data_IF_038388244697
#
_entry.id   IF_038388244697
#
_cell.length_a   1.000
_cell.length_b   1.000
_cell.length_c   1.000
_cell.angle_alpha   90.00
_cell.angle_beta   90.00
_cell.angle_gamma   90.00
#
_symmetry.space_group_name_H-M   'P 1'
#
loop_
_entity.id
_entity.type
_entity.pdbx_description
1 polymer ?
#
# COMPACT_ATOMS: atom_id res chain seq x y z
N UNK A 1 -3.96 17.19 23.19
CA UNK A 1 -4.25 18.42 23.03
C UNK A 1 -3.24 19.53 21.60
N UNK A 2 -2.55 19.12 21.29
CA UNK A 2 -1.82 20.00 20.53
C UNK A 2 -2.30 19.92 19.26
N UNK A 3 -2.53 18.88 18.57
CA UNK A 3 -3.48 18.64 17.39
C UNK A 3 -4.69 19.38 17.43
N UNK A 4 -5.59 19.58 18.14
CA UNK A 4 -6.64 20.39 17.53
C UNK A 4 -6.37 21.74 17.87
N UNK A 5 -5.58 21.90 18.60
CA UNK A 5 -4.93 23.40 18.73
C UNK A 5 -4.32 24.10 17.09
N UNK A 6 -3.31 23.02 16.87
CA UNK A 6 -3.34 22.84 15.08
C UNK A 6 -4.50 23.09 14.25
N UNK A 7 -4.70 22.11 14.48
CA UNK A 7 -7.06 22.13 13.75
C UNK A 7 -7.33 23.89 13.57
N UNK A 8 -7.30 23.95 14.97
CA UNK A 8 -7.87 25.45 15.44
C UNK A 8 -6.72 26.69 14.33
N UNK A 9 -6.05 26.18 14.70
CA UNK A 9 -5.37 28.04 13.89
C UNK A 9 -5.31 27.85 12.14
N UNK A 10 -5.11 26.18 12.08
CA UNK A 10 -5.43 26.16 10.09
C UNK A 10 -6.47 26.71 9.68
N UNK A 11 -7.79 26.74 10.68
CA UNK A 11 -9.51 26.87 10.11
C UNK A 11 -9.39 28.29 10.32
N UNK A 12 -8.95 29.33 11.26
CA UNK A 12 -8.73 30.42 12.03
C UNK A 12 -7.69 31.38 10.41
N UNK A 13 -7.14 30.48 9.84
CA UNK A 13 -5.89 31.52 8.95
C UNK A 13 -6.24 30.70 7.68
N UNK A 14 -7.59 29.94 7.42
CA UNK A 14 -8.53 29.57 6.19
C UNK A 14 -9.93 30.69 5.94
N UNK A 15 -10.11 30.97 6.97
CA UNK A 15 -11.41 32.26 7.32
C UNK A 15 -10.66 33.66 7.19
N UNK A 16 -9.20 33.71 7.58
CA UNK A 16 -8.93 34.93 7.08
C UNK A 16 -8.54 35.03 5.32
N UNK A 17 -8.08 34.20 4.94
CA UNK A 17 -7.61 33.57 3.36
C UNK A 17 -8.46 34.42 2.39
N UNK A 18 -10.07 33.53 2.88
CA UNK A 18 -11.27 34.05 2.76
C UNK A 18 -11.49 35.39 2.44
N UNK A 19 -11.47 36.00 3.54
CA UNK A 19 -11.97 37.69 3.88
C UNK A 19 -10.98 38.58 2.96
N UNK A 20 -10.00 37.75 2.76
CA UNK A 20 -8.95 38.82 1.74
C UNK A 20 -9.08 38.31 0.57
N UNK A 21 -9.78 37.57 -0.18
CA UNK A 21 -10.10 37.24 -1.46
C UNK A 21 -9.21 36.12 -2.02
N UNK A 22 -8.18 35.73 -0.95
CA UNK A 22 -7.43 34.68 -2.21
C UNK A 22 -7.96 33.34 -2.31
N UNK A 23 -8.78 33.04 -1.68
CA UNK A 23 -9.83 32.08 -1.71
C UNK A 23 -10.63 31.67 -3.56
N UNK A 24 -10.43 30.65 -4.04
CA UNK A 24 -11.31 30.86 -5.18
C UNK A 24 -12.45 29.44 -4.63
N UNK A 25 -12.68 29.16 -3.21
CA UNK A 25 -13.90 27.80 -2.86
C UNK A 25 -13.88 27.08 -3.71
N UNK A 26 -12.26 26.54 -4.16
CA UNK A 26 -11.81 25.38 -4.21
C UNK A 26 -11.21 24.62 -3.57
N UNK A 27 -11.78 23.15 -3.20
CA UNK A 27 -11.44 22.38 -1.83
C UNK A 27 -10.03 21.88 -2.35
N UNK A 28 -9.36 21.84 -2.93
CA UNK A 28 -8.09 21.27 -3.32
C UNK A 28 -7.22 22.33 -3.41
N UNK A 29 -7.61 23.89 -3.48
CA UNK A 29 -6.96 25.13 -3.31
C UNK A 29 -6.81 25.53 -2.30
N UNK A 30 -8.00 25.44 -1.45
CA UNK A 30 -8.15 25.52 0.30
C UNK A 30 -6.58 25.00 1.04
N UNK A 31 -7.06 23.31 0.62
CA UNK A 31 -6.29 22.56 1.37
C UNK A 31 -4.82 23.13 0.66
N UNK A 32 -4.29 22.96 -0.02
CA UNK A 32 -2.79 23.76 -0.72
C UNK A 32 -2.65 24.89 0.10
N UNK A 33 -3.49 26.15 0.19
CA UNK A 33 -3.34 27.14 1.28
C UNK A 33 -3.50 26.93 2.18
N UNK A 34 -4.21 25.85 2.67
CA UNK A 34 -3.81 25.86 4.47
C UNK A 34 -2.82 24.96 4.90
N UNK A 35 -1.90 24.25 3.83
CA UNK A 35 -0.64 23.22 3.95
C UNK A 35 0.79 24.17 3.71
N UNK A 36 0.30 25.42 2.57
CA UNK A 36 1.14 26.07 2.53
C UNK A 36 1.54 26.77 3.81
N UNK A 37 0.00 27.78 3.97
CA UNK A 37 0.28 28.43 5.03
C UNK A 37 0.93 27.90 6.53
N UNK A 38 0.52 26.25 6.72
CA UNK A 38 0.96 25.55 7.60
C UNK A 38 2.17 25.22 7.81
N UNK A 39 3.81 25.74 6.77
CA UNK A 39 4.63 25.57 6.25
C UNK A 39 5.33 26.86 6.75
N UNK A 40 4.69 28.16 6.19
CA UNK A 40 5.17 29.08 6.86
C UNK A 40 5.35 29.57 8.61
N UNK A 41 4.34 29.12 9.24
CA UNK A 41 3.88 29.23 10.38
C UNK A 41 4.78 27.94 11.46
N UNK A 42 5.56 26.52 10.65
CA UNK A 42 6.24 26.28 11.51
C UNK A 42 7.52 26.49 11.58
N UNK A 43 7.97 26.73 13.25
CA UNK A 43 9.02 26.79 13.06
C UNK A 43 10.53 26.22 12.60
N UNK A 44 11.21 26.28 11.56
CA UNK A 44 12.36 26.15 10.88
C UNK A 44 14.06 26.52 11.58
N UNK A 45 14.26 26.44 12.46
CA UNK A 45 15.36 27.30 13.12
C UNK A 45 15.13 27.93 13.40
N UNK A 46 16.24 29.18 13.28
CA UNK A 46 16.19 30.55 13.72
C UNK A 46 15.36 31.62 12.42
N UNK A 47 14.85 31.03 11.48
CA UNK A 47 14.27 31.68 10.32
C UNK A 47 12.60 31.71 10.77
N UNK A 48 12.68 32.74 10.83
CA UNK A 48 11.09 33.67 11.24
C UNK A 48 10.20 33.55 9.65
N UNK A 49 8.87 33.98 9.89
CA UNK A 49 8.15 33.71 8.64
C UNK A 49 8.43 34.88 7.84
N UNK A 50 9.38 36.15 7.98
CA UNK A 50 9.40 37.43 6.91
C UNK A 50 10.86 36.50 6.00
N UNK A 51 12.26 36.09 6.93
CA UNK A 51 13.17 35.59 6.30
C UNK A 51 12.42 33.91 5.37
N UNK A 52 11.40 33.55 5.89
CA UNK A 52 10.43 32.42 5.08
C UNK A 52 10.08 32.79 3.41
N UNK A 53 9.84 34.02 3.71
CA UNK A 53 8.73 34.66 2.36
C UNK A 53 9.86 35.43 1.87
N UNK A 54 10.80 36.06 2.02
CA UNK A 54 11.86 36.55 1.24
C UNK A 54 12.84 35.10 0.93
N UNK A 55 13.19 34.46 1.49
CA UNK A 55 13.83 32.92 0.85
C UNK A 55 12.69 32.25 -0.22
N UNK A 56 11.85 32.41 -0.05
CA UNK A 56 10.59 31.70 -0.90
C UNK A 56 10.71 32.94 -2.64
N UNK A 57 10.39 34.06 -1.59
CA UNK A 57 10.49 35.06 -3.02
C UNK A 57 11.86 34.91 -3.93
N UNK A 58 12.99 35.02 -3.37
CA UNK A 58 14.00 35.13 -4.09
C UNK A 58 14.45 34.13 -4.84
N UNK A 59 14.19 32.60 -4.72
CA UNK A 59 14.50 31.35 -5.54
C UNK A 59 13.03 30.95 -6.09
N UNK A 60 11.70 31.85 -6.27
CA UNK A 60 10.95 31.61 -7.07
C UNK A 60 11.11 31.88 -8.08
N UNK A 61 11.82 33.03 -8.43
CA UNK A 61 12.16 33.24 -9.87
C UNK A 61 13.09 32.11 -10.90
N UNK A 62 14.09 31.57 -9.78
CA UNK A 62 14.49 29.86 -10.09
C UNK A 62 13.87 28.80 -10.29
N UNK A 63 12.47 29.12 -9.05
CA UNK A 63 11.68 27.77 -9.51
C UNK A 63 10.94 28.03 -10.70
N UNK A 64 9.81 29.04 -10.79
CA UNK A 64 9.62 29.61 -12.23
C UNK A 64 9.90 29.52 -13.30
N UNK A 65 11.71 29.59 -13.25
CA UNK A 65 12.40 29.15 -14.97
C UNK A 65 12.69 28.19 -14.60
N UNK A 66 12.67 27.06 -13.56
CA UNK A 66 12.80 25.67 -13.49
C UNK A 66 11.63 25.05 -14.42
N UNK A 67 10.30 25.47 -13.61
CA UNK A 67 9.04 25.10 -14.05
C UNK A 67 8.67 25.84 -15.60
N UNK A 68 8.86 26.64 -16.00
CA UNK A 68 8.70 26.81 -17.44
C UNK A 68 9.98 26.79 -18.42
N UNK A 69 11.25 26.13 -18.09
CA UNK A 69 12.16 25.65 -18.78
C UNK A 69 12.43 24.06 -19.01
N UNK A 70 11.77 23.45 -17.66
CA UNK A 70 10.80 21.70 -17.93
C UNK A 70 8.96 21.91 -18.16
N UNK A 71 8.62 22.73 -19.14
CA UNK A 71 7.54 21.82 -19.75
C UNK A 71 7.53 20.48 -20.34
N UNK A 72 7.83 19.48 -19.04
CA UNK A 72 7.56 18.28 -18.81
C UNK A 72 5.91 17.86 -19.45
N UNK A 73 6.24 17.56 -20.94
CA UNK A 73 4.88 17.01 -21.16
C UNK A 73 3.93 15.82 -20.25
N UNK A 74 2.99 16.62 -19.67
CA UNK A 74 1.91 16.14 -19.14
C UNK A 74 0.41 16.64 -19.88
N UNK A 75 0.19 16.86 -20.91
CA UNK A 75 -0.50 16.65 -22.14
C UNK A 75 -0.87 15.93 -22.77
N UNK A 76 -1.74 14.48 -22.67
CA UNK A 76 -1.83 13.74 -23.81
C UNK A 76 -1.65 13.99 -25.52
N UNK A 77 -0.66 13.21 -26.03
CA UNK A 77 -0.57 13.03 -27.60
C UNK A 77 0.33 11.75 -27.26
N UNK A 78 0.20 11.13 -28.19
CA UNK A 78 0.94 9.78 -28.81
C UNK A 78 2.70 9.78 -28.84
N UNK A 79 3.45 9.47 -27.89
CA UNK A 79 4.79 9.05 -28.21
C UNK A 79 5.02 8.29 -28.73
N UNK A 80 5.52 7.78 -29.91
CA UNK A 80 6.33 6.75 -30.89
C UNK A 80 7.97 6.80 -30.17
N UNK A 81 8.16 6.33 -28.69
CA UNK A 81 9.25 5.54 -28.69
C UNK A 81 9.20 4.86 -27.46
N UNK A 82 9.16 3.97 -28.45
CA UNK A 82 9.11 2.37 -28.00
C UNK A 82 10.05 1.13 -28.68
N UNK A 83 11.05 1.93 -29.07
CA UNK A 83 12.23 1.32 -30.19
C UNK A 83 13.55 1.46 -29.83
N UNK A 84 13.78 2.24 -28.85
CA UNK A 84 15.37 2.66 -28.39
C UNK A 84 15.68 1.63 -26.92
N UNK A 85 14.80 0.67 -26.35
CA UNK A 85 15.30 -0.09 -25.07
C UNK A 85 15.57 -1.68 -25.96
N UNK A 86 15.10 -2.11 -27.37
CA UNK A 86 14.91 -2.66 -28.08
C UNK A 86 16.15 -2.99 -28.69
N UNK A 87 17.35 -1.94 -28.81
CA UNK A 87 18.40 -1.89 -30.22
C UNK A 87 19.60 -2.06 -29.32
N UNK A 88 19.74 -2.94 -28.00
CA UNK A 88 21.17 -3.36 -27.51
C UNK A 88 21.56 -4.64 -27.15
N UNK A 89 20.49 -5.58 -28.44
CA UNK A 89 21.01 -6.64 -28.30
C UNK A 89 21.10 -7.29 -29.37
N UNK A 90 21.37 -6.61 -30.76
CA UNK A 90 21.57 -7.09 -31.45
C UNK A 90 22.89 -6.75 -32.45
N UNK A 91 24.26 -7.36 -32.23
CA UNK A 91 25.35 -8.06 -33.09
C UNK A 91 25.91 -8.88 -32.53
N UNK A 92 25.58 -10.39 -33.19
CA UNK A 92 26.22 -11.08 -34.35
C UNK A 92 27.10 -11.75 -34.24
N UNK A 93 26.72 -13.27 -34.40
CA UNK A 93 27.18 -14.39 -35.02
C UNK A 93 27.24 -15.64 -34.55
N UNK A 94 26.33 -16.19 -35.98
CA UNK A 94 26.02 -17.47 -36.49
C UNK A 94 26.93 -18.51 -35.28
N UNK A 95 25.85 -19.44 -34.51
CA UNK A 95 25.75 -20.63 -34.78
C UNK A 95 24.37 -22.17 -34.50
N UNK A 96 23.81 -22.79 -35.58
CA UNK A 96 22.72 -23.18 -35.03
C UNK A 96 23.18 -24.84 -34.43
N UNK A 97 23.04 -24.33 -33.03
CA UNK A 97 22.20 -25.65 -32.05
C UNK A 97 23.01 -25.32 -30.62
N UNK A 98 21.71 -24.53 -29.84
CA UNK A 98 22.09 -25.23 -28.54
C UNK A 98 20.37 -25.15 -28.59
N UNK A 99 19.41 -26.05 -27.75
CA UNK A 99 18.06 -25.87 -27.23
C UNK A 99 17.86 -24.71 -26.85
N UNK A 100 16.75 -24.47 -27.03
CA UNK A 100 15.41 -23.54 -26.52
C UNK A 100 15.17 -24.15 -25.24
N UNK A 101 16.28 -23.58 -23.67
CA UNK A 101 15.81 -22.77 -22.74
C UNK A 101 14.97 -22.02 -22.49
N UNK A 102 13.75 -22.12 -22.31
CA UNK A 102 12.57 -20.72 -22.17
C UNK A 102 12.84 -20.43 -20.94
N UNK A 103 13.58 -19.11 -21.32
CA UNK A 103 13.71 -18.03 -20.71
C UNK A 103 12.14 -16.75 -20.48
N UNK A 104 11.18 -18.12 -19.94
CA UNK A 104 9.56 -17.04 -20.01
C UNK A 104 8.74 -16.69 -18.69
N UNK A 105 9.60 -16.92 -17.66
CA UNK A 105 9.25 -17.58 -15.96
C UNK A 105 10.08 -16.23 -15.46
N UNK A 106 10.24 -15.35 -15.63
CA UNK A 106 10.62 -14.29 -14.93
C UNK A 106 9.57 -13.29 -14.07
N UNK A 107 9.30 -13.23 -12.77
CA UNK A 107 8.43 -11.94 -12.34
C UNK A 107 8.18 -10.92 -12.61
N UNK A 108 8.10 -10.58 -13.94
CA UNK A 108 7.79 -8.80 -14.22
C UNK A 108 6.37 -8.36 -13.12
N UNK A 109 7.28 -7.89 -12.44
CA UNK A 109 6.40 -6.19 -11.55
C UNK A 109 5.77 -5.16 -12.46
N UNK A 110 4.78 -4.74 -12.94
CA UNK A 110 4.46 -3.43 -13.36
C UNK A 110 4.82 -2.28 -12.39
N UNK A 111 4.94 -1.48 -13.19
CA UNK A 111 5.82 -0.39 -12.36
C UNK A 111 3.86 0.46 -11.76
N UNK A 112 3.09 0.41 -11.58
CA UNK A 112 1.76 0.74 -11.37
C UNK A 112 1.45 0.00 -9.84
N UNK A 113 1.97 -1.75 -10.24
CA UNK A 113 1.86 -2.24 -8.80
C UNK A 113 3.37 -2.14 -7.40
N UNK A 114 4.45 -1.34 -8.17
CA UNK A 114 5.18 -1.13 -7.11
C UNK A 114 4.94 -0.01 -6.78
N UNK A 115 4.66 1.15 -7.55
CA UNK A 115 4.12 2.51 -6.85
C UNK A 115 3.29 2.38 -5.91
N UNK A 116 2.22 1.93 -5.95
CA UNK A 116 0.88 1.68 -5.31
C UNK A 116 1.21 0.40 -3.69
N UNK A 117 2.30 0.00 -4.23
CA UNK A 117 3.03 -0.71 -2.93
C UNK A 117 3.92 -0.08 -2.46
N UNK A 118 4.34 0.78 -2.24
CA UNK A 118 4.99 1.86 -1.70
C UNK A 118 4.40 2.64 -0.07
N UNK A 119 3.15 2.83 -0.21
CA UNK A 119 2.21 3.09 0.92
C UNK A 119 2.04 1.52 2.01
N UNK A 120 1.74 0.53 1.45
CA UNK A 120 1.75 -0.35 2.32
C UNK A 120 3.50 -0.89 2.76
N UNK A 121 4.37 -0.39 2.36
CA UNK A 121 6.27 -0.78 2.47
C UNK A 121 6.74 0.32 3.52
N UNK A 122 5.71 1.60 3.44
CA UNK A 122 6.47 2.83 4.42
C UNK A 122 5.11 1.89 5.45
N UNK A 123 4.37 2.32 5.82
CA UNK A 123 3.67 1.88 6.87
C UNK A 123 4.16 0.22 7.31
N UNK A 124 4.28 -0.69 6.89
CA UNK A 124 5.36 -1.71 7.23
C UNK A 124 6.60 -1.10 7.60
N UNK A 125 7.15 -0.54 7.35
CA UNK A 125 8.79 -0.03 7.97
C UNK A 125 8.45 0.71 9.14
N UNK A 126 7.39 1.70 9.12
CA UNK A 126 6.83 2.49 10.28
C UNK A 126 6.53 1.93 11.63
N UNK A 127 5.70 0.38 11.33
CA UNK A 127 5.23 -0.11 12.44
C UNK A 127 5.26 -1.15 12.86
N UNK A 128 6.31 -2.42 11.96
CA UNK A 128 6.59 -3.06 12.35
C UNK A 128 8.14 -3.69 12.54
N UNK A 129 8.97 -2.71 12.01
CA UNK A 129 10.72 -2.65 12.26
C UNK A 129 10.57 -2.29 13.78
N UNK A 130 10.15 -2.08 14.91
CA UNK A 130 10.39 -2.20 16.37
C UNK A 130 10.49 -3.47 16.96
N UNK A 131 9.40 -4.34 16.27
CA UNK A 131 9.40 -5.85 16.23
C UNK A 131 10.68 -6.88 16.19
N UNK A 132 11.24 -6.11 14.95
CA UNK A 132 12.71 -6.69 14.68
C UNK A 132 13.61 -5.88 14.83
N UNK A 133 13.26 -5.07 16.27
CA UNK A 133 14.75 -4.16 16.81
C UNK A 133 15.41 -3.64 15.75
N UNK A 134 14.50 -3.10 15.28
CA UNK A 134 15.19 -2.60 13.86
C UNK A 134 15.37 -0.77 13.53
N UNK A 135 16.00 -0.08 13.84
CA UNK A 135 15.94 1.39 14.12
C UNK A 135 15.98 2.17 12.56
N UNK A 136 14.40 2.84 12.51
CA UNK A 136 13.64 3.23 11.05
C UNK A 136 14.91 4.59 11.39
N UNK A 137 15.77 5.20 11.93
CA UNK A 137 16.98 5.85 11.84
C UNK A 137 18.13 5.33 11.10
N UNK A 138 18.22 4.42 11.01
CA UNK A 138 19.21 3.32 10.17
C UNK A 138 19.08 3.19 8.64
N UNK A 139 19.64 4.41 7.41
CA UNK A 139 19.23 4.20 6.19
C UNK A 139 19.81 2.56 5.88
N UNK A 140 20.96 2.13 6.41
CA UNK A 140 21.48 0.84 5.95
C UNK A 140 20.33 -0.17 6.28
N UNK A 141 19.96 -0.33 6.99
CA UNK A 141 18.88 -1.44 7.90
C UNK A 141 17.99 -1.74 7.00
N UNK A 142 17.80 -0.26 6.44
CA UNK A 142 16.16 -0.28 5.81
C UNK A 142 16.31 -0.41 4.04
N UNK A 143 17.50 -0.57 3.59
CA UNK A 143 17.85 -0.73 2.59
C UNK A 143 18.54 -1.81 1.87
N UNK A 144 18.94 -2.69 2.92
CA UNK A 144 19.50 -3.88 2.86
C UNK A 144 18.33 -5.14 2.68
N UNK A 145 17.00 -4.64 3.15
CA UNK A 145 15.96 -5.20 2.93
C UNK A 145 15.08 -4.94 1.81
N UNK A 146 14.70 -3.64 1.94
CA UNK A 146 13.93 -3.06 1.03
C UNK A 146 13.76 -3.72 -0.37
N UNK A 147 14.79 -3.80 -1.13
CA UNK A 147 14.70 -4.95 -2.39
C UNK A 147 13.47 -5.62 -2.55
N UNK A 148 13.72 -6.78 -1.66
CA UNK A 148 13.10 -8.04 -1.57
C UNK A 148 11.99 -7.68 -0.78
N UNK A 149 11.61 -6.83 0.28
CA UNK A 149 10.48 -6.46 0.78
C UNK A 149 9.37 -6.10 -0.29
N UNK A 150 10.02 -4.94 -1.07
CA UNK A 150 9.52 -4.08 -2.03
C UNK A 150 8.95 -5.12 -3.51
N UNK A 151 9.92 -6.22 -3.89
CA UNK A 151 8.87 -6.96 -4.88
C UNK A 151 8.18 -8.08 -4.32
N UNK A 152 8.11 -8.48 -3.31
CA UNK A 152 7.41 -9.19 -2.57
C UNK A 152 5.83 -8.84 -2.44
N UNK A 153 5.51 -7.16 -1.90
CA UNK A 153 4.78 -6.52 -1.50
C UNK A 153 3.94 -6.19 -2.91
N UNK A 154 4.93 -5.40 -4.21
CA UNK A 154 4.56 -5.10 -5.00
C UNK A 154 3.68 -6.22 -5.95
N UNK A 155 4.73 -7.56 -6.02
CA UNK A 155 4.05 -8.47 -6.71
C UNK A 155 2.62 -8.91 -6.03
N UNK A 156 2.32 -9.33 -4.80
CA UNK A 156 1.15 -8.94 -4.25
C UNK A 156 0.17 -8.04 -4.89
N UNK A 157 0.48 -7.08 -4.74
CA UNK A 157 -0.15 -5.84 -4.95
C UNK A 157 -0.81 -5.77 -6.23
N UNK A 158 0.06 -6.61 -7.40
CA UNK A 158 -0.07 -6.98 -8.80
C UNK A 158 -1.22 -7.92 -8.67
N UNK A 159 -1.42 -8.89 -8.29
CA UNK A 159 -2.11 -10.00 -7.89
C UNK A 159 -3.42 -9.46 -7.63
N UNK A 160 -3.10 -8.73 -6.49
CA UNK A 160 -4.81 -7.98 -5.89
C UNK A 160 -5.33 -7.59 -7.13
N UNK A 161 -4.62 -6.46 -8.02
CA UNK A 161 -5.15 -5.82 -9.04
C UNK A 161 -5.42 -7.16 -10.07
N UNK A 162 -5.23 -8.22 -10.35
CA UNK A 162 -5.79 -9.10 -11.25
C UNK A 162 -6.84 -9.67 -10.63
N UNK A 163 -7.14 -10.21 -9.85
CA UNK A 163 -8.08 -10.41 -8.90
C UNK A 163 -9.13 -9.56 -8.77
N UNK A 164 -9.10 -8.21 -8.57
CA UNK A 164 -10.02 -6.83 -8.82
C UNK A 164 -10.66 -6.98 -9.89
N UNK A 165 -9.50 -7.14 -11.45
CA UNK A 165 -10.27 -7.62 -12.53
C UNK A 165 -11.25 -8.38 -12.85
N UNK A 166 -11.00 -9.74 -12.24
CA UNK A 166 -12.20 -11.03 -12.15
C UNK A 166 -13.14 -10.52 -11.45
N UNK A 167 -13.42 -9.55 -10.75
CA UNK A 167 -14.38 -9.27 -9.56
C UNK A 167 -15.37 -8.12 -11.35
N UNK A 168 -14.44 -7.26 -11.61
CA UNK A 168 -15.27 -6.46 -12.47
C UNK A 168 -15.98 -7.02 -13.33
N UNK A 169 -15.45 -8.37 -14.14
CA UNK A 169 -15.38 -8.64 -15.40
C UNK A 169 -17.52 -8.70 -15.74
N UNK A 170 -18.30 -7.97 -16.11
CA UNK A 170 -19.51 -8.03 -16.45
C UNK A 170 -20.24 -8.17 -18.21
N UNK A 171 -20.61 -9.00 -18.51
CA UNK A 171 -21.35 -8.38 -19.74
C UNK A 171 -21.77 -10.14 -20.05
N UNK A 172 -22.72 -10.55 -19.96
CA UNK A 172 -23.44 -11.49 -20.65
C UNK A 172 -24.64 -12.91 -20.14
N UNK A 173 -25.06 -12.60 -19.03
CA UNK A 173 -26.52 -13.97 -18.95
C UNK A 173 -25.79 -14.55 -17.46
N UNK A 174 -25.55 -14.25 -16.52
CA UNK A 174 -25.53 -15.30 -14.82
C UNK A 174 -24.31 -15.06 -14.37
N UNK A 175 -24.32 -15.17 -12.85
CA UNK A 175 -23.09 -15.26 -12.49
C UNK A 175 -21.82 -16.32 -12.61
N UNK A 176 -20.73 -15.93 -13.27
CA UNK A 176 -19.99 -17.12 -13.41
C UNK A 176 -18.79 -17.74 -12.68
N UNK A 177 -19.96 -17.72 -11.13
CA UNK A 177 -19.00 -18.32 -9.99
C UNK A 177 -18.29 -19.69 -10.59
N UNK A 178 -16.79 -19.90 -10.67
CA UNK A 178 -16.41 -21.24 -11.61
C UNK A 178 -16.71 -21.46 -12.80
N UNK A 179 -16.50 -20.74 -13.90
CA UNK A 179 -16.12 -21.65 -15.22
C UNK A 179 -15.27 -20.92 -15.81
N UNK A 180 -14.71 -22.48 -16.25
CA UNK A 180 -13.49 -22.42 -17.31
C UNK A 180 -13.68 -21.49 -18.28
N UNK A 181 -13.73 -19.89 -18.46
CA UNK A 181 -13.82 -19.53 -19.65
C UNK A 181 -12.57 -20.06 -20.48
N UNK A 182 -12.45 -20.80 -21.21
CA UNK A 182 -11.53 -21.06 -22.52
C UNK A 182 -11.93 -19.54 -23.90
N UNK A 183 -11.23 -18.92 -23.01
CA UNK A 183 -11.33 -16.97 -23.89
C UNK A 183 -9.75 -17.31 -24.51
N UNK A 184 -10.20 -17.71 -26.01
CA UNK A 184 -8.94 -17.48 -27.14
C UNK A 184 -8.68 -16.47 -27.62
N UNK A 185 -7.88 -15.44 -26.46
CA UNK A 185 -7.42 -14.41 -27.11
C UNK A 185 -6.48 -14.31 -26.77
N UNK A 186 -5.14 -14.23 -27.09
CA UNK A 186 -3.74 -14.06 -27.03
C UNK A 186 -3.03 -12.60 -26.48
N UNK A 187 -4.00 -11.89 -25.63
CA UNK A 187 -2.85 -10.86 -25.62
C UNK A 187 -2.73 -11.03 -23.94
N UNK A 188 -1.60 -9.91 -23.72
CA UNK A 188 -0.48 -10.32 -22.45
C UNK A 188 -1.50 -10.81 -21.33
N UNK A 189 -2.50 -9.67 -20.96
CA UNK A 189 -3.77 -9.97 -19.86
C UNK A 189 -4.09 -11.19 -20.12
N UNK A 190 -4.78 -11.71 -20.80
CA UNK A 190 -4.94 -13.21 -20.78
C UNK A 190 -4.30 -14.17 -20.33
N UNK A 191 -2.89 -13.95 -20.80
CA UNK A 191 -1.68 -14.70 -20.46
C UNK A 191 -1.66 -14.83 -18.68
N UNK A 192 -1.45 -13.47 -18.27
CA UNK A 192 -1.65 -13.36 -16.94
C UNK A 192 -2.52 -13.69 -16.05
N UNK A 193 -4.18 -13.41 -16.36
CA UNK A 193 -4.69 -13.88 -15.88
C UNK A 193 -5.26 -15.45 -15.69
N UNK A 194 -4.57 -16.26 -16.81
CA UNK A 194 -4.39 -17.65 -16.91
C UNK A 194 -2.92 -18.32 -16.04
N UNK A 195 -2.30 -17.27 -15.74
CA UNK A 195 -1.78 -17.87 -14.35
C UNK A 195 -1.96 -17.66 -13.27
N UNK A 196 -2.58 -16.56 -13.29
CA UNK A 196 -3.17 -16.02 -11.38
C UNK A 196 -4.29 -17.23 -11.58
N UNK A 197 -5.34 -17.62 -12.03
CA UNK A 197 -6.00 -18.78 -11.83
C UNK A 197 -5.59 -20.07 -11.76
N UNK A 198 -4.74 -20.24 -12.12
CA UNK A 198 -3.44 -21.85 -11.82
C UNK A 198 -2.50 -22.10 -10.56
N UNK A 199 -2.22 -21.37 -10.59
CA UNK A 199 -0.84 -20.86 -9.26
C UNK A 199 -0.19 -19.28 -9.39
N UNK A 200 -1.19 -18.27 -8.56
CA UNK A 200 -0.38 -17.05 -8.10
C UNK A 200 0.67 -16.87 -8.03
N UNK A 201 1.33 -18.15 -6.97
CA UNK A 201 2.33 -17.64 -6.65
C UNK A 201 3.63 -18.24 -6.66
N UNK A 202 3.12 -19.44 -8.03
CA UNK A 202 4.84 -19.63 -8.60
C UNK A 202 5.74 -18.77 -8.68
N UNK A 203 5.49 -17.97 -9.03
CA UNK A 203 6.71 -17.33 -9.44
C UNK A 203 8.01 -16.80 -8.39
N UNK A 204 6.86 -16.17 -7.01
CA UNK A 204 7.16 -16.31 -5.92
C UNK A 204 7.86 -17.27 -4.98
N UNK A 205 7.31 -18.43 -5.39
CA UNK A 205 8.13 -19.61 -5.14
C UNK A 205 9.56 -19.99 -5.37
N UNK A 206 9.35 -19.55 -6.85
CA UNK A 206 11.05 -19.66 -7.47
C UNK A 206 11.47 -18.75 -6.93
N UNK A 207 11.64 -17.90 -6.91
CA UNK A 207 12.34 -16.67 -6.70
C UNK A 207 12.88 -16.53 -4.96
N UNK A 208 11.81 -16.99 -4.00
CA UNK A 208 12.39 -17.30 -2.71
C UNK A 208 13.14 -18.96 -2.53
N UNK A 209 13.11 -19.54 -3.08
CA UNK A 209 14.01 -21.20 -3.27
C UNK A 209 14.93 -20.72 -3.80
N UNK A 210 15.05 -19.87 -5.01
CA UNK A 210 16.72 -19.29 -5.24
C UNK A 210 16.98 -18.77 -4.16
N UNK A 211 16.69 -18.02 -3.31
CA UNK A 211 17.55 -16.93 -2.88
C UNK A 211 17.37 -17.66 -1.08
N UNK A 212 16.66 -18.88 -0.59
CA UNK A 212 16.78 -20.04 0.08
C UNK A 212 16.16 -18.51 1.48
N UNK A 213 14.55 -18.06 1.06
CA UNK A 213 14.37 -17.40 1.90
C UNK A 213 12.82 -18.57 2.17
N UNK A 214 12.80 -19.21 1.04
CA UNK A 214 11.19 -20.53 1.39
C UNK A 214 11.28 -20.87 2.38
N UNK A 215 10.29 -20.89 3.54
CA UNK A 215 9.81 -21.57 4.76
C UNK A 215 8.42 -22.18 4.72
N UNK A 216 8.62 -23.45 4.86
CA UNK A 216 6.60 -23.85 5.06
C UNK A 216 5.48 -22.61 5.60
N UNK A 217 6.31 -21.90 6.96
CA UNK A 217 5.04 -20.44 6.89
C UNK A 217 4.83 -19.35 5.98
N UNK A 218 5.66 -19.38 5.20
CA UNK A 218 5.50 -18.87 3.97
C UNK A 218 4.72 -18.97 2.89
N UNK A 219 5.20 -20.44 2.78
CA UNK A 219 4.45 -21.15 1.98
C UNK A 219 2.44 -21.13 2.15
N UNK A 220 2.33 -21.56 3.81
CA UNK A 220 1.01 -21.65 4.11
C UNK A 220 0.83 -20.24 3.80
N UNK A 221 1.25 -18.41 4.74
CA UNK A 221 0.02 -17.87 4.68
C UNK A 221 0.04 -17.64 2.70
N UNK A 222 0.59 -18.31 1.86
CA UNK A 222 1.21 -17.57 0.64
C UNK A 222 -0.81 -18.70 0.28
N UNK A 223 -0.98 -19.75 0.88
CA UNK A 223 -2.56 -20.55 0.86
C UNK A 223 -3.46 -19.80 1.60
N UNK A 224 -3.12 -18.87 2.39
CA UNK A 224 -4.07 -18.05 2.93
C UNK A 224 -4.37 -16.86 1.87
N UNK A 225 -3.66 -16.46 1.57
CA UNK A 225 -4.01 -15.31 0.46
C UNK A 225 -4.68 -15.90 -0.75
N UNK A 226 -4.22 -16.88 -1.36
CA UNK A 226 -6.06 -17.71 -2.19
C UNK A 226 -6.73 -17.97 -1.52
N UNK A 227 -6.90 -18.42 -0.69
CA UNK A 227 -8.42 -18.58 0.12
C UNK A 227 -8.84 -17.44 0.37
N UNK A 228 -8.26 -15.77 0.93
CA UNK A 228 -8.77 -14.96 0.94
C UNK A 228 -9.20 -14.42 -0.44
N UNK A 229 -8.56 -14.58 -1.60
CA UNK A 229 -9.03 -14.02 -2.34
C UNK A 229 -10.75 -14.74 -3.06
N UNK A 230 -10.35 -16.14 -3.21
CA UNK A 230 -11.40 -17.23 -3.04
C UNK A 230 -12.71 -16.63 -2.55
N UNK A 231 -12.54 -16.93 -1.20
CA UNK A 231 -13.33 -15.75 -0.46
C UNK A 231 -13.93 -13.98 -0.22
N UNK A 232 -13.21 -13.20 -1.20
CA UNK A 232 -13.37 -12.07 -1.05
C UNK A 232 -14.45 -12.00 -2.64
N UNK A 233 -14.00 -12.99 -3.39
CA UNK A 233 -14.88 -12.96 -4.86
C UNK A 233 -16.27 -13.54 -4.83
N UNK A 234 -16.31 -15.08 -3.97
CA UNK A 234 -17.22 -15.33 -3.18
C UNK A 234 -18.07 -14.55 -2.22
N UNK A 235 -17.82 -13.50 -1.83
CA UNK A 235 -18.64 -12.01 -0.61
C UNK A 235 -19.12 -11.01 -1.70
N UNK A 236 -18.22 -11.12 -2.72
CA UNK A 236 -18.58 -9.55 -3.76
C UNK A 236 -19.76 -10.00 -4.73
N UNK A 237 -19.33 -11.23 -5.17
CA UNK A 237 -20.54 -12.20 -5.97
C UNK A 237 -21.96 -12.36 -5.13
N UNK A 238 -21.85 -12.63 -4.12
CA UNK A 238 -22.98 -12.94 -3.11
C UNK A 238 -24.19 -11.72 -3.00
N UNK A 239 -23.05 -10.50 -2.44
CA UNK A 239 -23.54 -8.97 -2.77
C UNK A 239 -23.85 -8.51 -3.78
N UNK A 240 -23.54 -8.64 -4.90
CA UNK A 240 -24.14 -8.46 -6.59
C UNK A 240 -25.62 -9.13 -6.18
N UNK A 241 -25.41 -10.22 -6.11
CA UNK A 241 -26.46 -11.39 -6.57
C UNK A 241 -27.58 -10.77 -5.37
N UNK A 242 -27.50 -10.45 -4.36
CA UNK A 242 -27.91 -10.10 -2.93
C UNK A 242 -28.64 -11.28 -2.86
N UNK A 243 -27.58 -12.64 -2.41
CA UNK A 243 -27.60 -14.06 -1.50
C UNK A 243 -27.30 -13.23 -0.30
N UNK A 244 -27.39 -14.35 0.45
CA UNK A 244 -27.69 -14.35 2.33
C UNK A 244 -25.63 -14.50 2.32
N UNK A 245 -25.04 -14.11 2.91
CA UNK A 245 -23.89 -13.78 3.08
C UNK A 245 -23.66 -14.70 4.72
N UNK A 246 -23.02 -15.21 4.84
CA UNK A 246 -22.21 -16.34 5.64
C UNK A 246 -21.03 -15.70 6.83
N UNK A 247 -21.67 -15.39 8.20
CA UNK A 247 -20.70 -14.83 8.61
C UNK A 247 -19.57 -15.59 8.93
N UNK A 248 -19.64 -16.70 9.06
CA UNK A 248 -18.36 -17.63 9.04
C UNK A 248 -17.48 -17.16 7.66
N UNK A 249 -17.88 -16.81 6.23
CA UNK A 249 -17.26 -16.52 5.48
C UNK A 249 -16.53 -15.27 5.54
N UNK A 250 -17.26 -14.43 6.02
CA UNK A 250 -16.85 -13.21 6.60
C UNK A 250 -15.77 -12.95 7.61
N UNK A 251 -15.79 -13.67 8.77
CA UNK A 251 -15.23 -13.85 9.59
C UNK A 251 -13.75 -14.32 9.57
N UNK A 252 -14.02 -15.67 8.48
CA UNK A 252 -12.70 -16.09 7.86
C UNK A 252 -12.01 -15.17 7.19
N UNK A 253 -12.66 -14.31 6.01
CA UNK A 253 -11.99 -13.78 5.24
C UNK A 253 -11.16 -12.36 5.99
N UNK A 254 -11.55 -12.16 7.33
CA UNK A 254 -11.30 -10.97 8.01
C UNK A 254 -9.94 -11.50 8.22
N UNK A 255 -9.88 -12.45 9.04
CA UNK A 255 -8.79 -13.13 9.82
C UNK A 255 -7.57 -13.26 8.56
N UNK A 256 -7.95 -13.07 7.29
CA UNK A 256 -6.93 -13.78 5.98
C UNK A 256 -5.99 -12.79 5.26
N UNK A 257 -7.45 -11.62 5.80
CA UNK A 257 -6.95 -10.26 5.02
C UNK A 257 -5.05 -9.74 4.89
N UNK A 258 -5.18 -9.78 6.08
CA UNK A 258 -3.68 -9.47 5.91
C UNK A 258 -2.33 -10.46 5.99
N UNK A 259 -2.57 -11.43 5.18
CA UNK A 259 -1.62 -12.27 4.44
C UNK A 259 -0.28 -11.68 4.23
N UNK A 260 -0.36 -10.52 3.57
CA UNK A 260 0.85 -10.18 2.87
C UNK A 260 1.85 -9.34 4.46
N UNK A 261 0.75 -9.07 4.86
CA UNK A 261 1.87 -8.61 6.40
C UNK A 261 2.60 -9.18 6.84
N UNK A 262 1.72 -10.46 6.87
CA UNK A 262 2.51 -12.33 7.50
C UNK A 262 3.23 -12.25 6.69
N UNK A 263 3.62 -12.37 5.68
CA UNK A 263 4.40 -12.94 4.66
C UNK A 263 5.66 -12.16 5.14
N UNK A 264 5.54 -10.53 4.58
CA UNK A 264 6.96 -9.39 5.33
C UNK A 264 7.23 -9.52 6.25
N UNK A 265 6.94 -9.80 7.47
CA UNK A 265 7.05 -10.40 8.62
C UNK A 265 8.08 -11.68 8.72
N UNK A 266 7.48 -12.78 8.25
CA UNK A 266 8.20 -13.84 8.00
C UNK A 266 9.64 -13.63 7.37
N UNK A 267 9.28 -13.51 6.26
CA UNK A 267 10.29 -12.86 5.25
C UNK A 267 11.76 -12.20 5.81
N UNK A 268 11.45 -10.92 6.68
CA UNK A 268 11.98 -9.77 7.09
C UNK A 268 12.97 -10.69 8.04
N UNK A 269 12.42 -12.08 9.17
CA UNK A 269 13.25 -12.53 9.90
C UNK A 269 13.97 -13.53 9.27
N UNK A 270 14.11 -14.09 7.89
CA UNK A 270 14.38 -15.24 7.19
C UNK A 270 15.26 -14.05 6.87
N UNK A 271 15.38 -12.92 6.05
CA UNK A 271 16.71 -12.06 5.67
C UNK A 271 17.38 -11.54 6.82
N UNK A 272 17.03 -11.61 7.97
CA UNK A 272 18.05 -11.54 9.30
C UNK A 272 18.84 -12.44 9.60
N UNK A 273 18.39 -13.41 9.52
CA UNK A 273 18.64 -14.57 9.84
C UNK A 273 18.06 -15.18 11.28
N UNK A 274 17.02 -14.36 11.71
CA UNK A 274 16.56 -14.76 13.22
C UNK A 274 15.39 -15.41 13.07
N UNK A 275 15.06 -16.22 14.52
CA UNK A 275 14.07 -17.38 14.49
C UNK A 275 12.66 -16.48 14.97
N UNK A 276 11.63 -16.84 13.97
CA UNK A 276 10.66 -16.19 14.00
C UNK A 276 9.86 -16.43 15.30
N UNK A 277 9.42 -14.72 16.01
CA UNK A 277 9.04 -14.95 17.17
C UNK A 277 7.73 -14.96 17.25
N UNK A 278 7.43 -16.23 18.29
CA UNK A 278 5.63 -16.61 17.87
C UNK A 278 5.02 -15.45 18.72
N UNK A 279 5.35 -14.90 19.56
CA UNK A 279 4.40 -13.74 20.54
C UNK A 279 4.04 -13.07 19.92
N UNK A 280 5.48 -12.53 18.26
CA UNK A 280 4.95 -11.08 17.99
C UNK A 280 3.91 -11.52 16.50
N UNK A 281 4.46 -13.02 16.11
CA UNK A 281 3.34 -13.10 14.95
C UNK A 281 1.95 -13.14 15.79
N UNK A 282 1.73 -13.99 17.42
CA UNK A 282 0.68 -13.97 18.00
C UNK A 282 0.17 -12.47 17.79
N UNK A 283 0.94 -11.50 18.37
CA UNK A 283 0.55 -10.16 18.51
C UNK A 283 -0.07 -9.71 17.00
N UNK A 284 0.40 -9.99 15.73
CA UNK A 284 -0.36 -9.62 14.48
C UNK A 284 -1.31 -9.56 14.38
N UNK A 285 -1.52 -11.28 14.94
CA UNK A 285 -3.00 -11.39 14.15
C UNK A 285 -4.00 -10.68 15.15
N UNK A 286 -3.96 -10.38 16.21
CA UNK A 286 -4.83 -9.90 16.82
C UNK A 286 -5.02 -8.32 16.78
N UNK A 287 -3.60 -7.64 16.28
CA UNK A 287 -3.34 -6.26 15.42
C UNK A 287 -4.06 -6.00 14.40
N UNK A 288 -4.15 -7.12 14.28
CA UNK A 288 -4.63 -7.11 12.58
C UNK A 288 -6.23 -7.01 12.31
N UNK A 289 -6.81 -7.82 13.17
CA UNK A 289 -7.94 -7.87 13.51
C UNK A 289 -8.63 -6.52 14.34
N UNK A 290 -7.84 -5.42 14.99
CA UNK A 290 -8.56 -4.62 15.51
C UNK A 290 -8.35 -3.42 14.82
N UNK A 291 -7.26 -3.09 13.99
CA UNK A 291 -7.02 -2.32 12.52
C UNK A 291 -8.26 -2.66 11.66
N UNK A 292 -9.05 -3.72 11.24
CA UNK A 292 -9.94 -3.60 10.20
C UNK A 292 -11.17 -3.67 10.72
N UNK A 293 -11.37 -3.97 12.09
CA UNK A 293 -12.44 -3.18 12.72
C UNK A 293 -12.24 -1.51 13.10
N UNK A 294 -11.27 -1.17 13.26
CA UNK A 294 -11.21 0.56 13.23
C UNK A 294 -11.42 0.78 11.84
N UNK A 295 -10.42 0.83 11.09
CA UNK A 295 -10.85 1.40 9.94
C UNK A 295 -12.45 1.12 9.46
N UNK A 296 -12.98 0.00 9.38
CA UNK A 296 -14.54 0.13 9.28
C UNK A 296 -15.84 0.77 10.17
N UNK A 297 -15.46 0.67 11.15
CA UNK A 297 -15.95 1.64 12.23
C UNK A 297 -15.81 3.59 11.89
N UNK A 298 -13.76 3.61 11.31
CA UNK A 298 -13.63 4.93 10.81
C UNK A 298 -14.99 5.54 9.53
N UNK A 299 -15.10 4.32 8.55
CA UNK A 299 -15.62 4.42 7.33
C UNK A 299 -17.22 4.74 8.09
N UNK A 300 -17.63 3.98 8.96
CA UNK A 300 -19.55 4.01 9.38
C UNK A 300 -19.30 5.60 9.79
N UNK A 301 -18.52 5.73 11.11
CA UNK A 301 -18.25 7.51 11.12
C UNK A 301 -18.28 8.42 10.29
N UNK A 302 -17.45 8.22 9.36
CA UNK A 302 -17.18 9.29 8.26
C UNK A 302 -18.37 9.29 7.61
N UNK A 303 -19.90 8.42 6.94
CA UNK A 303 -20.90 8.18 6.73
C UNK A 303 -21.59 9.10 7.64
N UNK A 304 -21.37 8.61 9.02
CA UNK A 304 -22.67 9.50 9.91
C UNK A 304 -22.50 10.14 10.58
N UNK A 305 -21.33 10.94 9.95
CA UNK A 305 -21.22 12.44 10.14
C UNK A 305 -21.25 13.05 8.68
N UNK A 306 -21.68 12.61 8.08
CA UNK A 306 -22.31 13.19 7.03
C UNK A 306 -23.74 13.55 6.59
N UNK A 307 -24.16 12.41 7.79
CA UNK A 307 -25.83 12.23 8.08
C UNK A 307 -26.15 12.79 9.62
N UNK A 308 -25.36 13.54 10.50
CA UNK A 308 -25.03 14.44 11.20
C UNK A 308 -25.42 13.75 12.51
N UNK A 309 -24.48 12.78 13.24
CA UNK A 309 -25.22 12.27 14.25
C UNK A 309 -24.00 12.49 15.10
N UNK A 310 -23.75 12.94 16.08
CA UNK A 310 -22.79 13.17 16.93
C UNK A 310 -22.26 12.30 18.20
N UNK A 311 -23.11 11.20 18.88
CA UNK A 311 -23.37 10.37 19.59
C UNK A 311 -22.24 9.47 19.73
N UNK A 312 -22.13 8.74 18.60
CA UNK A 312 -21.16 8.27 18.38
C UNK A 312 -19.82 8.16 17.87
N UNK A 313 -19.31 9.12 17.95
CA UNK A 313 -18.11 9.87 18.52
C UNK A 313 -17.02 9.23 19.41
N UNK A 314 -17.91 9.90 20.79
CA UNK A 314 -17.55 9.78 21.92
C UNK A 314 -16.92 7.96 22.46
N UNK A 315 -17.79 6.89 21.34
CA UNK A 315 -17.53 5.53 22.13
C UNK A 315 -16.10 5.09 21.05
N UNK A 316 -16.44 5.35 19.78
CA UNK A 316 -15.16 4.88 19.15
C UNK A 316 -13.65 6.01 19.35
N UNK A 317 -14.01 7.11 19.82
CA UNK A 317 -12.82 7.90 20.37
C UNK A 317 -12.32 7.35 21.82
N UNK A 318 -13.28 6.49 22.57
CA UNK A 318 -12.87 6.06 23.46
C UNK A 318 -12.16 4.13 23.23
N UNK A 319 -12.54 3.70 22.07
CA UNK A 319 -11.85 2.53 21.99
C UNK A 319 -10.37 2.82 21.52
N UNK A 320 -10.70 4.07 20.43
CA UNK A 320 -9.16 4.27 19.81
C UNK A 320 -8.14 5.00 20.56
N UNK A 321 -8.45 5.40 21.91
CA UNK A 321 -7.69 5.87 23.04
C UNK A 321 -7.69 4.88 23.87
N UNK A 322 -7.93 3.83 24.14
CA UNK A 322 -8.04 2.41 24.55
C UNK A 322 -6.67 1.79 23.92
N UNK A 323 -7.03 1.59 22.40
CA UNK A 323 -5.72 1.00 21.70
C UNK A 323 -4.55 1.79 22.05
N UNK A 324 -4.19 2.53 21.85
CA UNK A 324 -3.48 3.71 21.82
C UNK A 324 -3.13 3.30 23.35
N UNK A 325 -3.58 3.57 24.36
CA UNK A 325 -3.15 3.19 25.70
C UNK A 325 -2.20 1.91 26.11
N UNK A 326 -2.89 0.77 25.15
CA UNK A 326 -2.70 -0.80 25.02
C UNK A 326 -1.13 -0.91 24.29
N UNK A 327 -1.09 0.02 23.61
CA UNK A 327 -0.47 0.01 22.46
C UNK A 327 1.27 0.90 23.54
N UNK A 328 1.13 2.15 24.37
CA UNK A 328 1.71 2.70 25.09
C UNK A 328 2.19 1.64 26.39
N UNK A 329 0.93 1.41 26.93
CA UNK A 329 1.64 0.28 28.07
C UNK A 329 2.71 -0.72 27.61
N UNK A 330 2.42 -1.33 26.33
CA UNK A 330 3.55 -2.49 26.07
C UNK A 330 4.36 -1.90 25.18
N UNK A 331 4.88 -0.37 25.51
CA UNK A 331 6.17 0.12 25.34
C UNK A 331 7.12 -0.19 26.33
N UNK A 332 5.92 0.85 27.74
CA UNK A 332 6.38 0.86 28.93
C UNK A 332 6.24 -0.46 29.23
N UNK A 333 6.88 -1.42 29.23
CA UNK A 333 6.57 -3.33 29.43
C UNK A 333 7.75 -3.57 29.03
N UNK A 334 8.25 -3.27 27.77
CA UNK A 334 9.80 -3.28 27.01
C UNK A 334 10.29 -2.83 27.62
N UNK A 335 10.37 -1.54 28.14
CA UNK A 335 11.39 -0.47 28.95
C UNK A 335 12.09 -1.35 30.22
N UNK A 336 10.88 -2.19 31.02
CA UNK A 336 11.07 -3.05 32.28
C UNK A 336 12.13 -4.48 32.22
N UNK A 337 12.21 -5.28 31.24
CA UNK A 337 12.43 -6.33 30.63
C UNK A 337 14.11 -5.99 30.79
N UNK A 338 14.86 -5.18 30.98
CA UNK A 338 16.44 -4.95 31.30
C UNK A 338 16.77 -3.62 32.60
N UNK A 339 15.96 -4.30 33.22
CA UNK A 339 16.87 -4.28 35.23
C UNK A 339 17.07 -5.75 35.81
#
# INVERSE_FOLDING_TARGET
MEGLERLEQVQRTIELLHSIGISDSNPDSERFLANFTSLLMQQCGEVDICAKCELISKHMSKISSLCIGSELQCETKDCPQLEIAAQLYYDDETNPDTSQNSCDDVAMIGMDAMIRSNSTLEDFCRSYFMFHKMETNQPQSIFRYLPMLSFIESYIYQLDGLNEKLLELPKGGGPICNTDLEVGDPNLDAKSLRTFKRDPFRPLFIVLESQRLLTARISEEFRFGEEYWALERKLCCALVSNKEISIEDVTRAIHLKSFDYRVLNLLLYQLRGEKVNELHMEFLSISELLVEVSDDLCIYVQILFVIGRTTLWRTISMFCVCLLSIMELLQHQSCWQNL
#
